data_IF_049211906569
#
_entry.id   IF_049211906569
#
_cell.length_a   1.000
_cell.length_b   1.000
_cell.length_c   1.000
_cell.angle_alpha   90.00
_cell.angle_beta   90.00
_cell.angle_gamma   90.00
#
_symmetry.space_group_name_H-M   'P 1'
#
loop_
_entity.id
_entity.type
_entity.pdbx_description
1 polymer ?
#
# COMPACT_ATOMS: atom_id res chain seq x y z
N UNK A 1 -25.51 -21.15 9.94
CA UNK A 1 -24.98 -20.07 9.60
C UNK A 1 -23.66 -20.28 8.63
N UNK A 2 -23.65 -20.13 7.46
CA UNK A 2 -22.61 -20.05 6.22
C UNK A 2 -21.49 -19.05 6.77
N UNK A 3 -20.76 -19.69 7.29
CA UNK A 3 -19.37 -18.56 7.74
C UNK A 3 -17.99 -18.69 6.88
N UNK A 4 -19.01 -17.85 5.14
CA UNK A 4 -18.23 -17.85 4.54
C UNK A 4 -16.62 -17.26 4.68
N UNK A 5 -16.12 -18.61 4.60
CA UNK A 5 -14.25 -18.37 4.47
C UNK A 5 -13.54 -16.75 4.83
N UNK A 6 -13.66 -16.43 5.74
CA UNK A 6 -12.73 -15.23 5.80
C UNK A 6 -11.36 -15.91 6.62
N UNK A 7 -10.37 -16.01 5.56
CA UNK A 7 -9.23 -16.40 5.05
C UNK A 7 -8.11 -15.54 5.69
N UNK A 8 -7.10 -15.56 6.20
CA UNK A 8 -6.07 -14.60 6.23
C UNK A 8 -5.51 -13.91 4.79
N UNK A 9 -5.65 -14.86 4.00
CA UNK A 9 -4.84 -14.96 2.73
C UNK A 9 -4.75 -13.63 2.00
N UNK A 10 -5.99 -12.99 1.20
CA UNK A 10 -6.01 -11.42 1.79
C UNK A 10 -4.81 -10.75 1.77
N UNK A 11 -4.93 -10.73 3.26
CA UNK A 11 -4.05 -9.64 4.25
C UNK A 11 -2.59 -10.05 3.96
N UNK A 12 -2.03 -11.81 3.83
CA UNK A 12 -0.88 -12.22 3.58
C UNK A 12 -0.38 -11.82 2.07
N UNK A 13 -1.25 -11.46 1.25
CA UNK A 13 -0.90 -11.06 0.28
C UNK A 13 -0.16 -9.74 -0.18
N UNK A 14 -1.39 -8.68 0.20
CA UNK A 14 -1.05 -7.34 0.52
C UNK A 14 0.52 -7.36 1.27
N UNK A 15 0.50 -7.56 2.79
CA UNK A 15 1.84 -7.60 3.36
C UNK A 15 3.20 -8.49 2.32
N UNK A 16 3.19 -9.37 1.07
CA UNK A 16 4.06 -9.67 0.48
C UNK A 16 4.30 -9.15 -0.49
N UNK A 17 2.98 -8.15 -1.19
CA UNK A 17 3.28 -7.01 -2.37
C UNK A 17 4.32 -6.36 -1.65
N UNK A 18 4.31 -5.70 -0.34
CA UNK A 18 4.47 -4.08 0.56
C UNK A 18 6.14 -4.96 0.80
N UNK A 19 6.12 -5.75 1.29
CA UNK A 19 7.34 -6.57 1.42
C UNK A 19 8.72 -6.80 0.19
N UNK A 20 7.75 -6.83 -1.01
CA UNK A 20 8.62 -6.97 -2.26
C UNK A 20 9.24 -5.29 -2.86
N UNK A 21 7.64 -4.05 -2.90
CA UNK A 21 7.85 -3.00 -3.29
C UNK A 21 9.77 -2.48 -2.08
N UNK A 22 9.47 -2.96 -0.78
CA UNK A 22 10.44 -2.57 0.06
C UNK A 22 12.11 -2.79 -0.57
N UNK A 23 11.87 -4.40 -0.49
CA UNK A 23 13.38 -4.79 -1.48
C UNK A 23 13.81 -4.31 -3.08
N UNK A 24 13.10 -4.19 -3.34
CA UNK A 24 12.99 -3.52 -5.00
C UNK A 24 13.30 -2.02 -5.05
N UNK A 25 12.57 -1.12 -3.93
CA UNK A 25 12.87 0.64 -3.90
C UNK A 25 14.06 0.76 -3.06
N UNK A 26 15.13 0.20 -3.03
CA UNK A 26 15.60 0.68 -2.44
C UNK A 26 15.71 0.97 -0.77
N UNK A 27 14.50 0.23 -0.42
CA UNK A 27 13.98 0.62 1.25
C UNK A 27 13.84 1.42 1.49
N UNK A 28 13.70 1.93 2.68
CA UNK A 28 13.25 3.16 3.52
C UNK A 28 13.58 4.30 3.06
N UNK A 29 14.24 4.61 2.41
CA UNK A 29 15.50 6.04 1.80
C UNK A 29 14.92 7.04 1.92
N UNK A 30 13.99 6.84 0.98
CA UNK A 30 13.06 8.11 1.12
C UNK A 30 11.45 7.59 1.36
N UNK A 31 11.00 7.82 2.29
CA UNK A 31 9.44 7.28 2.64
C UNK A 31 8.45 7.98 1.56
N UNK A 32 8.34 8.95 0.86
CA UNK A 32 7.51 9.61 0.29
C UNK A 32 7.57 8.56 -1.11
N UNK A 33 8.83 7.96 -1.59
CA UNK A 33 9.15 7.20 -2.91
C UNK A 33 8.68 6.18 -2.43
N UNK A 34 8.36 5.42 -0.95
CA UNK A 34 8.10 3.93 -0.77
C UNK A 34 6.71 4.59 -0.67
N UNK A 35 5.68 5.14 -0.15
CA UNK A 35 4.39 5.44 -0.11
C UNK A 35 3.92 5.24 -1.70
N UNK A 36 4.81 6.58 -2.59
CA UNK A 36 3.80 6.52 -3.83
C UNK A 36 3.84 5.11 -4.41
N UNK A 37 4.87 4.44 -4.58
CA UNK A 37 5.03 3.25 -4.90
C UNK A 37 3.86 2.02 -4.64
N UNK A 38 3.59 2.41 -3.23
CA UNK A 38 2.30 1.32 -2.59
C UNK A 38 1.08 1.79 -3.36
N UNK A 39 0.58 3.12 -2.95
CA UNK A 39 -0.24 3.56 -3.64
C UNK A 39 -0.47 3.36 -5.40
N UNK A 40 0.37 3.42 -6.17
CA UNK A 40 0.66 2.92 -7.61
C UNK A 40 0.06 1.96 -7.57
N UNK A 41 0.62 0.95 -7.04
CA UNK A 41 0.76 -0.61 -6.82
C UNK A 41 -0.40 -1.55 -6.58
N UNK A 42 -1.20 -0.69 -5.69
CA UNK A 42 -2.52 -0.84 -5.31
C UNK A 42 -3.81 0.24 -5.93
N UNK A 43 -3.55 1.06 -6.82
CA UNK A 43 -4.28 1.54 -7.62
C UNK A 43 -4.82 2.46 -7.02
N UNK A 44 -4.57 2.77 -5.28
CA UNK A 44 -5.31 4.08 -4.44
C UNK A 44 -5.25 5.37 -4.98
N UNK A 45 -6.38 5.82 -5.12
CA UNK A 45 -6.68 7.07 -5.95
C UNK A 45 -6.17 7.99 -4.81
N UNK A 46 -4.92 9.11 -5.09
CA UNK A 46 -4.69 10.32 -4.55
C UNK A 46 -5.47 10.89 -4.52
N UNK A 47 -6.45 11.63 -3.24
CA UNK A 47 -7.01 12.40 -3.50
C UNK A 47 -6.05 13.82 -3.33
N UNK A 48 -5.78 14.52 -4.15
CA UNK A 48 -5.03 15.79 -4.16
C UNK A 48 -6.29 16.71 -2.94
N UNK A 49 -5.60 16.47 -2.22
CA UNK A 49 -5.73 17.38 -0.93
C UNK A 49 -5.27 19.20 -1.24
N UNK A 50 -6.87 19.76 -1.57
CA UNK A 50 -6.54 20.82 -1.84
C UNK A 50 -5.70 21.50 -0.63
N UNK A 51 -4.91 22.55 -1.15
CA UNK A 51 -3.72 23.39 -0.05
C UNK A 51 -4.68 24.12 0.87
N UNK A 52 -4.52 23.98 2.30
CA UNK A 52 -4.88 24.39 3.63
C UNK A 52 -4.85 25.42 3.55
N UNK A 53 -5.89 26.55 3.10
CA UNK A 53 -5.77 27.66 2.54
C UNK A 53 -5.44 28.27 4.16
N UNK A 54 -4.40 28.86 5.05
CA UNK A 54 -4.17 29.36 6.20
C UNK A 54 -4.41 30.78 6.57
#
# INVERSE_FOLDING_TARGET
MTTGRLSNGPVEGVNRKIKQIKRTAYGYKNWQNFIYRIQIEFKIKIEKKNPIRK
#
